data_IF_829130984537
#
_entry.id   IF_829130984537
#
_cell.length_a   1.000
_cell.length_b   1.000
_cell.length_c   1.000
_cell.angle_alpha   90.00
_cell.angle_beta   90.00
_cell.angle_gamma   90.00
#
_symmetry.space_group_name_H-M   'P 1'
#
loop_
_entity.id
_entity.type
_entity.pdbx_description
1 polymer ?
#
# COMPACT_ATOMS: atom_id res chain seq x y z
N UNK A 1 -9.14 6.32 -26.73
CA UNK A 1 -10.19 5.63 -26.64
C UNK A 1 -11.52 6.71 -26.86
N UNK A 2 -12.51 7.10 -27.66
CA UNK A 2 -13.03 8.34 -27.36
C UNK A 2 -14.40 8.14 -26.41
N UNK A 3 -14.27 9.24 -26.05
CA UNK A 3 -15.02 9.30 -24.43
C UNK A 3 -16.39 8.84 -24.85
N UNK A 4 -17.17 8.63 -25.63
CA UNK A 4 -18.38 8.09 -26.26
C UNK A 4 -18.56 6.49 -25.96
N UNK A 5 -17.48 6.32 -26.64
CA UNK A 5 -17.22 4.61 -26.76
C UNK A 5 -17.09 4.03 -25.05
N UNK A 6 -16.11 4.66 -24.77
CA UNK A 6 -16.05 4.46 -22.85
C UNK A 6 -16.54 4.65 -22.47
N UNK A 7 -18.12 5.63 -22.18
CA UNK A 7 -19.63 5.39 -22.11
C UNK A 7 -20.18 4.44 -21.98
N UNK A 8 -20.48 3.99 -23.16
CA UNK A 8 -20.82 3.37 -23.45
C UNK A 8 -20.43 1.59 -22.79
N UNK A 9 -19.17 1.64 -22.69
CA UNK A 9 -18.78 0.29 -21.83
C UNK A 9 -18.76 0.49 -20.70
N UNK A 10 -18.65 1.85 -19.91
CA UNK A 10 -18.90 1.81 -18.32
C UNK A 10 -20.75 2.08 -18.05
N UNK A 11 -21.83 1.99 -18.59
CA UNK A 11 -22.71 2.03 -18.87
C UNK A 11 -23.47 0.32 -18.79
N UNK A 12 -22.65 -0.11 -19.79
CA UNK A 12 -22.87 -1.54 -20.16
C UNK A 12 -22.62 -2.66 -18.69
N UNK A 13 -21.27 -2.29 -18.30
CA UNK A 13 -20.54 -2.83 -16.97
C UNK A 13 -22.11 -2.82 -15.75
N UNK A 14 -22.22 -0.82 -15.76
CA UNK A 14 -23.02 -1.00 -14.55
C UNK A 14 -24.18 -1.72 -14.57
N UNK A 15 -24.94 -1.75 -15.89
CA UNK A 15 -26.06 -2.38 -15.90
C UNK A 15 -26.37 -3.83 -15.78
N UNK A 16 -25.05 -4.51 -16.11
CA UNK A 16 -24.86 -5.69 -16.48
C UNK A 16 -24.38 -6.20 -14.74
N UNK A 17 -24.12 -5.81 -14.08
CA UNK A 17 -23.73 -6.21 -12.60
C UNK A 17 -24.38 -5.40 -11.50
N UNK A 18 -24.52 -6.76 -10.69
CA UNK A 18 -25.09 -6.30 -9.37
C UNK A 18 -24.47 -5.69 -8.50
N UNK A 19 -24.34 -4.84 -7.36
CA UNK A 19 -23.54 -4.98 -6.46
C UNK A 19 -23.60 -5.17 -5.32
N UNK A 20 -24.85 -5.69 -5.22
CA UNK A 20 -25.47 -6.78 -4.46
C UNK A 20 -25.11 -8.46 -4.23
N UNK A 21 -24.06 -8.23 -5.46
CA UNK A 21 -23.57 -9.91 -5.71
C UNK A 21 -21.97 -9.47 -5.72
N UNK A 22 -21.76 -8.56 -5.51
CA UNK A 22 -19.99 -8.53 -5.81
C UNK A 22 -19.47 -8.46 -4.48
N UNK A 23 -18.13 -9.08 -4.79
CA UNK A 23 -17.19 -8.88 -4.29
C UNK A 23 -15.79 -8.05 -4.50
N UNK A 24 -14.56 -7.61 -3.92
CA UNK A 24 -13.51 -7.21 -4.21
C UNK A 24 -12.96 -6.76 -3.43
N UNK A 25 -12.21 -7.47 -3.46
CA UNK A 25 -10.44 -7.02 -2.10
C UNK A 25 -9.13 -7.51 -2.28
N UNK A 26 -8.57 -6.44 -1.73
CA UNK A 26 -7.18 -6.12 -1.70
C UNK A 26 -6.46 -7.21 -0.31
N UNK A 27 -5.75 -8.11 -0.80
CA UNK A 27 -5.35 -8.74 0.68
C UNK A 27 -3.77 -9.30 0.75
N UNK A 28 -3.60 -9.50 1.85
CA UNK A 28 -1.97 -9.62 1.93
C UNK A 28 -1.74 -10.81 2.66
N UNK A 29 -0.99 -11.83 2.14
CA UNK A 29 -0.08 -13.09 2.77
C UNK A 29 0.60 -12.86 4.31
N UNK A 30 -0.03 -13.12 5.67
CA UNK A 30 0.56 -12.85 6.72
C UNK A 30 2.13 -13.34 6.30
N UNK A 31 2.53 -14.45 5.93
CA UNK A 31 3.63 -14.98 5.64
C UNK A 31 4.47 -14.43 4.40
N UNK A 32 3.93 -13.72 3.66
CA UNK A 32 4.68 -13.38 2.18
C UNK A 32 4.31 -11.64 1.95
N UNK A 33 5.51 -11.54 0.87
CA UNK A 33 5.27 -9.63 0.89
C UNK A 33 4.63 -9.88 -0.40
N UNK A 34 3.58 -10.51 -0.39
CA UNK A 34 2.52 -10.72 -1.78
C UNK A 34 1.31 -9.85 -1.16
N UNK A 35 0.75 -9.42 -2.29
CA UNK A 35 -0.35 -9.02 -2.43
C UNK A 35 -0.96 -9.47 -3.66
N UNK A 36 -2.19 -10.20 -3.29
CA UNK A 36 -3.37 -10.67 -3.79
C UNK A 36 -4.58 -9.99 -3.94
N UNK A 37 -5.74 -9.72 -5.06
CA UNK A 37 -7.22 -10.13 -5.22
C UNK A 37 -7.73 -10.98 -5.08
N UNK A 38 -8.93 -11.11 -3.70
CA UNK A 38 -9.92 -11.60 -3.92
C UNK A 38 -10.78 -10.99 -4.47
N UNK A 39 -11.88 -11.51 -5.66
CA UNK A 39 -13.01 -11.46 -6.33
C UNK A 39 -13.56 -11.74 -6.43
N UNK A 40 -15.00 -11.68 -6.88
CA UNK A 40 -16.18 -12.63 -7.94
C UNK A 40 -15.88 -11.95 -8.70
N UNK A 41 -16.57 -12.25 -10.65
CA UNK A 41 -16.87 -11.83 -11.46
C UNK A 41 -17.27 -10.46 -11.51
N UNK A 42 -18.38 -10.00 -10.62
CA UNK A 42 -19.41 -8.86 -10.77
C UNK A 42 -18.36 -7.75 -9.72
N UNK A 43 -17.38 -7.92 -8.37
CA UNK A 43 -16.51 -7.51 -8.26
C UNK A 43 -15.53 -6.69 -9.12
N UNK A 44 -14.83 -7.53 -9.69
CA UNK A 44 -13.87 -7.34 -10.60
C UNK A 44 -14.60 -6.29 -12.17
N UNK A 45 -15.58 -6.58 -12.53
CA UNK A 45 -16.16 -5.64 -13.61
C UNK A 45 -16.44 -4.44 -12.54
N UNK A 46 -17.16 -4.51 -11.77
CA UNK A 46 -17.45 -3.18 -11.13
C UNK A 46 -15.82 -2.42 -10.94
N UNK A 47 -15.25 -2.82 -10.14
CA UNK A 47 -13.60 -1.87 -10.10
C UNK A 47 -13.03 -1.80 -11.24
N UNK A 48 -13.36 -2.57 -12.16
CA UNK A 48 -12.88 -2.15 -13.50
C UNK A 48 -13.50 -1.03 -14.04
N UNK A 49 -14.48 -1.04 -14.01
CA UNK A 49 -15.51 0.28 -14.20
C UNK A 49 -14.98 1.21 -13.63
N UNK A 50 -14.98 1.54 -12.45
CA UNK A 50 -14.53 2.67 -11.01
C UNK A 50 -13.10 3.39 -11.99
N UNK A 51 -12.08 2.52 -12.53
CA UNK A 51 -10.61 2.51 -12.70
C UNK A 51 -11.03 2.87 -14.41
N UNK A 52 -11.89 2.84 -14.89
CA UNK A 52 -12.34 3.52 -16.44
C UNK A 52 -13.03 5.09 -16.59
N UNK A 53 -14.09 5.38 -15.24
CA UNK A 53 -14.70 6.17 -15.18
C UNK A 53 -13.34 6.97 -14.48
N UNK A 54 -12.51 6.68 -13.80
CA UNK A 54 -11.17 7.06 -13.10
C UNK A 54 -10.49 7.51 -14.54
N UNK A 55 -10.45 6.96 -15.55
CA UNK A 55 -9.32 7.47 -16.65
C UNK A 55 -10.04 8.00 -17.73
N UNK A 56 -11.50 8.33 -17.71
CA UNK A 56 -12.47 9.32 -18.20
C UNK A 56 -12.30 10.78 -18.30
N UNK A 57 -12.06 10.61 -16.86
CA UNK A 57 -11.82 12.26 -15.41
C UNK A 57 -10.55 12.61 -15.56
N UNK A 58 -9.28 11.59 -15.99
CA UNK A 58 -8.09 11.96 -15.75
C UNK A 58 -7.49 13.54 -16.31
N UNK A 59 -7.81 13.64 -17.30
CA UNK A 59 -7.83 14.86 -17.92
C UNK A 59 -8.02 16.21 -17.68
N UNK A 60 -9.68 16.15 -17.27
CA UNK A 60 -9.92 17.16 -16.39
C UNK A 60 -9.31 17.54 -15.43
N UNK A 61 -8.82 16.32 -14.28
CA UNK A 61 -8.55 16.36 -13.35
C UNK A 61 -6.99 16.84 -13.02
N UNK A 62 -5.81 16.38 -13.93
CA UNK A 62 -4.56 16.66 -14.45
C UNK A 62 -4.67 18.15 -13.96
N UNK A 63 -5.62 18.59 -14.57
CA UNK A 63 -5.61 20.48 -15.36
C UNK A 63 -6.04 21.41 -14.42
N UNK A 64 -6.39 19.87 -13.36
CA UNK A 64 -7.37 21.32 -12.01
C UNK A 64 -6.27 21.39 -10.91
N UNK A 65 -6.31 22.42 -10.80
CA UNK A 65 -5.09 22.80 -10.00
C UNK A 65 -5.51 22.57 -8.08
N UNK A 66 -6.83 22.77 -8.12
CA UNK A 66 -7.52 22.17 -6.96
C UNK A 66 -7.54 20.80 -6.15
N UNK A 67 -7.97 20.08 -7.33
CA UNK A 67 -8.14 18.86 -7.39
C UNK A 67 -7.62 17.90 -7.94
N UNK A 68 -6.86 17.41 -7.40
CA UNK A 68 -5.64 16.36 -8.10
C UNK A 68 -5.74 14.74 -7.94
N UNK A 69 -6.78 14.37 -7.58
CA UNK A 69 -7.47 13.00 -6.92
C UNK A 69 -8.76 12.47 -7.00
N UNK A 70 -8.66 11.18 -7.50
CA UNK A 70 -10.37 10.48 -7.69
C UNK A 70 -10.27 9.61 -6.54
N UNK A 71 -11.31 10.11 -5.41
CA UNK A 71 -11.53 8.83 -4.62
C UNK A 71 -12.26 7.77 -4.60
N UNK A 72 -12.36 6.80 -3.90
CA UNK A 72 -13.22 5.47 -4.23
C UNK A 72 -14.25 5.76 -3.40
N UNK A 73 -15.82 5.85 -3.50
CA UNK A 73 -16.83 5.64 -2.24
C UNK A 73 -16.53 4.96 -0.94
N UNK A 74 -16.11 4.84 -0.01
CA UNK A 74 -15.53 4.25 1.16
C UNK A 74 -16.77 3.44 1.53
N UNK A 75 -17.95 3.63 1.23
CA UNK A 75 -19.32 3.07 1.43
C UNK A 75 -19.87 1.93 0.93
N UNK A 76 -19.35 1.76 -0.67
CA UNK A 76 -19.77 1.01 -1.49
C UNK A 76 -19.12 -0.61 -0.50
N UNK A 77 -20.54 -1.23 -0.26
CA UNK A 77 -20.40 -2.42 0.77
C UNK A 77 -19.74 -3.84 -0.04
N UNK A 78 -19.52 -3.80 -1.15
CA UNK A 78 -18.90 -4.64 -2.05
C UNK A 78 -17.31 -4.78 -2.19
N UNK A 79 -16.50 -3.67 -1.67
CA UNK A 79 -15.53 -3.44 -1.46
C UNK A 79 -14.78 -4.10 0.14
N UNK A 80 -14.32 -4.73 0.07
CA UNK A 80 -14.09 -5.47 1.30
C UNK A 80 -12.70 -6.30 1.21
N UNK A 81 -11.86 -5.60 1.43
CA UNK A 81 -9.99 -5.22 1.48
C UNK A 81 -9.90 -4.99 3.33
N UNK A 82 -8.61 -6.01 3.54
CA UNK A 82 -7.85 -5.50 4.45
C UNK A 82 -6.83 -4.39 3.94
N UNK A 83 -6.65 -4.31 2.65
CA UNK A 83 -6.13 -2.76 2.04
C UNK A 83 -6.96 -2.31 1.34
N UNK A 84 -7.30 -1.07 1.83
CA UNK A 84 -7.91 0.13 1.40
C UNK A 84 -7.31 1.23 0.29
N UNK A 85 -7.83 1.06 -0.82
CA UNK A 85 -7.04 1.73 -1.99
C UNK A 85 -7.97 2.88 -1.80
N UNK A 86 -7.31 4.09 -1.43
CA UNK A 86 -7.94 5.20 -1.19
C UNK A 86 -8.54 6.05 -2.36
N UNK A 87 -7.81 6.17 -3.38
CA UNK A 87 -7.54 7.45 -4.09
C UNK A 87 -7.04 6.73 -5.64
N UNK A 88 -6.56 7.08 -6.43
CA UNK A 88 -6.04 7.90 -7.62
C UNK A 88 -5.63 9.00 -7.95
N UNK A 89 -4.21 9.36 -8.20
CA UNK A 89 -2.83 9.94 -8.20
C UNK A 89 -3.18 10.03 -9.81
N UNK A 90 -3.96 10.81 -10.79
CA UNK A 90 -3.67 11.00 -11.97
C UNK A 90 -2.28 12.23 -12.26
N UNK A 91 -1.49 11.34 -13.64
CA UNK A 91 -0.17 11.86 -13.68
C UNK A 91 -0.23 12.33 -15.23
N UNK A 92 0.04 13.52 -16.33
CA UNK A 92 0.55 13.65 -17.13
C UNK A 92 1.60 13.75 -17.57
N UNK A 93 2.48 12.77 -16.73
CA UNK A 93 3.70 11.92 -16.75
C UNK A 93 3.73 10.88 -17.88
N UNK A 94 4.40 10.90 -18.72
CA UNK A 94 4.75 9.75 -19.85
C UNK A 94 5.64 8.10 -18.82
N UNK A 95 4.75 6.96 -18.83
CA UNK A 95 5.77 6.08 -18.20
C UNK A 95 6.92 6.01 -17.58
N UNK A 96 6.86 6.06 -16.36
CA UNK A 96 8.16 6.49 -15.13
C UNK A 96 8.62 5.52 -15.50
N UNK A 97 9.59 4.70 -16.00
CA UNK A 97 10.75 3.27 -15.82
C UNK A 97 10.78 3.04 -15.02
N UNK A 98 10.49 2.69 -13.77
CA UNK A 98 11.15 2.11 -12.48
C UNK A 98 12.41 1.76 -12.75
N UNK A 99 13.10 1.99 -12.40
CA UNK A 99 14.52 2.17 -12.24
C UNK A 99 14.56 0.91 -10.93
N UNK A 100 14.40 -0.44 -10.59
CA UNK A 100 14.55 -1.56 -9.97
C UNK A 100 16.01 -1.64 -9.59
N UNK A 101 16.15 -0.12 -8.55
CA UNK A 101 17.70 -0.42 -8.05
C UNK A 101 17.55 -1.40 -6.89
N UNK A 102 18.21 -2.34 -6.76
CA UNK A 102 18.14 -3.21 -5.41
C UNK A 102 17.93 -2.45 -4.26
N UNK A 103 17.03 -2.99 -3.27
CA UNK A 103 17.15 -1.86 -2.04
C UNK A 103 18.63 -1.95 -1.17
N UNK A 104 19.01 -0.40 -1.36
CA UNK A 104 20.63 -0.57 -1.58
C UNK A 104 20.33 -0.46 0.45
N UNK A 105 20.71 -0.93 1.61
CA UNK A 105 20.88 -1.15 2.91
C UNK A 105 21.46 -0.12 3.22
N UNK A 106 20.98 1.13 3.82
CA UNK A 106 21.02 2.62 4.51
C UNK A 106 22.08 2.38 5.83
N UNK A 107 23.15 2.61 6.03
CA UNK A 107 23.96 2.66 6.46
C UNK A 107 23.28 2.90 8.16
N UNK A 108 22.28 3.34 8.22
CA UNK A 108 21.51 3.40 9.75
C UNK A 108 20.88 1.74 10.12
N UNK A 109 20.54 0.73 8.58
CA UNK A 109 20.36 -0.62 9.10
C UNK A 109 21.10 -1.27 9.68
N UNK A 110 22.22 -0.74 9.39
CA UNK A 110 23.68 -1.43 10.17
C UNK A 110 23.58 -1.07 11.38
N UNK A 111 23.32 0.21 11.88
CA UNK A 111 23.79 0.92 12.87
C UNK A 111 22.81 -0.07 13.95
N UNK A 112 21.60 0.11 13.96
CA UNK A 112 20.53 -1.05 14.65
C UNK A 112 21.16 -2.07 14.61
N UNK A 113 21.74 -3.24 13.82
CA UNK A 113 22.54 -4.27 13.37
C UNK A 113 23.25 -4.53 15.05
N UNK A 114 24.46 -3.13 14.57
CA UNK A 114 25.45 -3.28 15.77
C UNK A 114 25.15 -2.26 17.28
N UNK A 115 23.83 -2.03 17.35
CA UNK A 115 23.66 -1.31 18.23
C UNK A 115 22.82 -2.17 19.50
N UNK A 116 22.35 -3.45 19.48
CA UNK A 116 22.00 -4.36 19.79
C UNK A 116 23.29 -4.73 20.73
N UNK A 117 24.22 -5.41 20.52
CA UNK A 117 25.89 -5.77 20.44
C UNK A 117 26.06 -4.98 21.67
N UNK A 118 26.18 -3.47 21.42
CA UNK A 118 27.12 -2.95 22.12
C UNK A 118 26.13 -2.92 23.57
N UNK A 119 24.75 -2.80 23.36
CA UNK A 119 24.58 -2.28 24.93
C UNK A 119 24.12 -3.74 25.73
N UNK A 120 24.39 -5.30 25.36
CA UNK A 120 24.85 -6.16 25.78
C UNK A 120 26.19 -6.31 26.40
N UNK A 121 27.34 -5.51 25.58
CA UNK A 121 28.44 -5.33 26.24
C UNK A 121 28.78 -4.49 27.08
N UNK A 122 27.86 -3.48 27.25
CA UNK A 122 27.96 -2.24 28.51
C UNK A 122 27.43 -3.50 29.84
N UNK A 123 26.37 -3.91 29.43
CA UNK A 123 25.65 -4.43 30.43
C UNK A 123 26.42 -5.72 31.03
N UNK A 124 26.98 -5.90 30.49
CA UNK A 124 28.32 -7.76 30.95
C UNK A 124 29.24 -6.83 31.93
N UNK A 125 29.97 -5.30 31.33
CA UNK A 125 30.73 -4.87 32.03
C UNK A 125 30.21 -4.24 33.36
N UNK A 126 29.22 -3.34 33.22
CA UNK A 126 28.19 -2.96 33.96
C UNK A 126 28.14 -4.17 35.47
N UNK A 127 27.58 -5.65 34.98
CA UNK A 127 27.67 -6.40 35.71
C UNK A 127 28.48 -6.55 36.46
N UNK A 128 29.60 -7.23 35.68
CA UNK A 128 31.52 -7.74 36.51
C UNK A 128 31.65 -6.16 37.63
N UNK A 129 31.47 -5.00 37.11
CA UNK A 129 32.08 -3.90 38.13
C UNK A 129 31.32 -4.01 39.46
N UNK A 130 30.10 -4.44 39.40
CA UNK A 130 29.07 -4.39 40.17
C UNK A 130 29.34 -5.55 41.43
N UNK A 131 29.74 -6.61 40.74
CA UNK A 131 30.35 -8.11 41.12
C UNK A 131 32.07 -7.52 42.49
N UNK A 132 32.53 -6.99 41.64
CA UNK A 132 33.97 -6.65 41.90
C UNK A 132 33.00 -5.58 43.23
N UNK A 133 32.85 -4.42 43.08
CA UNK A 133 32.30 -4.10 44.29
C UNK A 133 31.98 -4.30 45.35
N UNK A 134 31.19 -5.49 45.03
CA UNK A 134 30.10 -6.35 46.49
C UNK A 134 31.33 -7.37 46.64
N UNK A 135 32.48 -7.66 46.23
CA UNK A 135 33.85 -8.60 46.59
C UNK A 135 34.51 -7.54 47.96
N UNK A 136 34.76 -6.72 46.67
CA UNK A 136 35.62 -5.66 47.60
C UNK A 136 35.09 -5.13 48.97
N UNK A 137 33.81 -4.99 49.23
CA UNK A 137 33.80 -4.92 50.79
C UNK A 137 33.21 -6.01 51.69
N UNK A 138 33.31 -7.14 51.20
CA UNK A 138 33.20 -8.28 51.96
C UNK A 138 35.12 -8.65 52.03
N UNK A 139 36.31 -7.88 51.66
CA UNK A 139 37.48 -8.21 51.95
C UNK A 139 37.76 -6.92 52.89
#
# INVERSE_FOLDING_TARGET
MEKEELNKIIEKIESENSKEKAFFGIHYVDAGDELFIKANKYGLELFANELLKASRNADEIIQNSEKNILTFDPKEKWITSDIWLAYIEPKADNRIDINDKPYKKKWKDKIFEYGCLTIVGIGIIVFIAGIFAIISWFR
#
